data_IF_389360363851
#
_entry.id   IF_389360363851
#
_cell.length_a   1.000
_cell.length_b   1.000
_cell.length_c   1.000
_cell.angle_alpha   90.00
_cell.angle_beta   90.00
_cell.angle_gamma   90.00
#
_symmetry.space_group_name_H-M   'P 1'
#
loop_
_entity.id
_entity.type
_entity.pdbx_description
1 polymer ?
#
# COMPACT_ATOMS: atom_id res chain seq x y z
N UNK A 1 -10.31 2.34 11.56
CA UNK A 1 -11.49 2.25 9.76
C UNK A 1 -10.41 1.47 9.48
N UNK A 2 -11.18 0.84 8.59
CA UNK A 2 -10.65 -0.04 7.37
C UNK A 2 -11.71 0.17 5.87
N UNK A 3 -10.95 0.20 5.06
CA UNK A 3 -10.93 0.59 3.28
C UNK A 3 -10.81 -0.76 3.17
N UNK A 4 -11.86 -0.96 2.05
CA UNK A 4 -11.34 -2.53 1.08
C UNK A 4 -11.77 -2.67 -0.14
N UNK A 5 -10.91 -2.62 -1.13
CA UNK A 5 -11.54 -2.55 -3.07
C UNK A 5 -11.49 -4.08 -3.23
N UNK A 6 -11.69 -4.00 -4.46
CA UNK A 6 -11.72 -5.09 -5.41
C UNK A 6 -11.01 -5.14 -6.73
N UNK A 7 -10.29 -3.81 -6.46
CA UNK A 7 -9.50 -3.49 -7.51
C UNK A 7 -8.56 -4.77 -7.80
N UNK A 8 -7.50 -3.97 -8.79
CA UNK A 8 -6.43 -5.36 -9.30
C UNK A 8 -5.32 -5.62 -8.08
N UNK A 9 -5.15 -5.00 -6.64
CA UNK A 9 -4.72 -4.94 -5.66
C UNK A 9 -3.34 -3.83 -6.05
N UNK A 10 -2.61 -4.52 -5.26
CA UNK A 10 -0.80 -3.53 -5.36
C UNK A 10 -0.17 -4.57 -5.77
N UNK A 11 1.06 -4.97 -5.99
CA UNK A 11 2.09 -6.16 -6.93
C UNK A 11 2.37 -6.56 -5.57
N UNK A 12 2.43 -7.63 -5.70
CA UNK A 12 2.49 -8.23 -4.27
C UNK A 12 4.12 -8.37 -3.46
N UNK A 13 4.83 -8.56 -4.04
CA UNK A 13 6.56 -7.92 -3.54
C UNK A 13 6.40 -6.05 -3.76
N UNK A 14 5.52 -5.75 -3.47
CA UNK A 14 5.74 -3.96 -3.17
C UNK A 14 4.32 -3.72 -2.10
N UNK A 15 4.15 -4.28 -1.77
CA UNK A 15 3.18 -3.74 -0.64
C UNK A 15 3.89 -3.38 0.44
N UNK A 16 4.94 -4.08 0.98
CA UNK A 16 5.64 -3.20 2.53
C UNK A 16 5.98 -1.57 1.91
N UNK A 17 6.43 -1.33 0.51
CA UNK A 17 7.17 -0.60 0.11
C UNK A 17 6.32 0.86 -0.16
N UNK A 18 5.25 0.11 -0.72
CA UNK A 18 4.31 1.21 -1.14
C UNK A 18 3.58 2.17 0.01
N UNK A 19 3.63 1.69 1.05
CA UNK A 19 2.85 2.09 2.34
C UNK A 19 3.91 2.89 3.05
N UNK A 20 5.13 2.44 3.05
CA UNK A 20 6.43 2.94 3.92
C UNK A 20 7.42 3.77 3.63
N UNK A 21 7.51 3.44 2.40
CA UNK A 21 8.93 4.16 1.89
C UNK A 21 8.61 5.57 0.99
N UNK A 22 9.06 6.59 1.25
CA UNK A 22 8.82 7.80 0.63
C UNK A 22 9.85 7.85 -1.14
N UNK A 23 8.20 8.22 -1.88
CA UNK A 23 9.04 8.44 -3.27
C UNK A 23 8.55 7.05 -4.18
N UNK A 24 7.85 6.10 -3.76
CA UNK A 24 6.96 5.04 -4.21
C UNK A 24 6.01 4.68 -3.90
N UNK A 25 5.66 5.09 -5.62
CA UNK A 25 4.54 5.50 -5.98
C UNK A 25 4.24 5.19 -7.81
N UNK A 26 3.13 4.68 -8.24
CA UNK A 26 3.11 4.40 -9.47
C UNK A 26 2.12 5.77 -10.45
N UNK A 27 1.91 6.41 -10.49
CA UNK A 27 0.89 7.19 -10.48
C UNK A 27 1.50 8.88 -11.26
N UNK A 28 3.11 8.38 -11.61
CA UNK A 28 3.54 9.29 -12.16
C UNK A 28 3.59 9.91 -13.65
N UNK A 29 3.31 8.52 -14.11
CA UNK A 29 2.75 8.07 -15.69
C UNK A 29 1.43 7.70 -15.81
N UNK A 30 0.90 7.87 -17.36
CA UNK A 30 -0.57 7.17 -17.30
C UNK A 30 -0.19 5.89 -17.78
N UNK A 31 0.84 5.45 -17.98
CA UNK A 31 0.70 4.09 -18.36
C UNK A 31 0.23 2.62 -17.85
N UNK A 32 -0.21 2.94 -16.12
CA UNK A 32 -0.83 2.40 -14.91
C UNK A 32 -2.11 3.13 -14.92
N UNK A 33 -2.53 4.28 -15.41
CA UNK A 33 -3.62 4.73 -14.85
C UNK A 33 -4.00 6.25 -15.81
N UNK A 34 -4.59 6.02 -16.73
CA UNK A 34 -4.93 7.04 -17.64
C UNK A 34 -5.51 8.55 -16.93
N UNK A 35 -6.02 8.71 -16.10
CA UNK A 35 -6.42 9.11 -14.94
C UNK A 35 -6.68 8.81 -13.25
N UNK A 36 -5.91 9.63 -12.98
CA UNK A 36 -6.22 9.99 -11.47
C UNK A 36 -5.73 10.83 -10.40
N UNK A 37 -6.68 11.25 -9.22
CA UNK A 37 -6.05 12.27 -8.67
C UNK A 37 -4.97 12.25 -7.56
N UNK A 38 -5.10 11.01 -7.24
CA UNK A 38 -3.14 10.78 -6.23
C UNK A 38 -1.82 10.90 -6.81
N UNK A 39 -1.61 11.87 -6.99
CA UNK A 39 -0.03 11.77 -8.24
C UNK A 39 1.07 11.57 -6.81
N UNK A 40 1.16 12.39 -5.75
CA UNK A 40 2.09 12.48 -4.95
C UNK A 40 3.00 11.28 -4.07
N UNK A 41 2.13 10.00 -4.39
CA UNK A 41 2.15 9.17 -4.29
C UNK A 41 2.74 8.68 -2.38
N UNK A 42 2.00 9.86 -1.42
CA UNK A 42 2.53 9.83 0.04
C UNK A 42 1.32 9.48 0.97
N UNK A 43 -0.49 9.56 0.40
CA UNK A 43 -1.36 9.46 1.31
C UNK A 43 -1.38 8.04 1.72
N UNK A 44 -0.98 6.80 1.69
CA UNK A 44 -0.92 5.94 2.10
C UNK A 44 0.07 5.79 2.89
N UNK A 45 1.05 6.34 3.06
CA UNK A 45 2.35 6.57 3.76
C UNK A 45 2.63 7.19 5.17
N UNK A 46 1.96 8.57 4.97
CA UNK A 46 1.10 9.55 5.97
C UNK A 46 0.42 8.55 6.93
N UNK A 47 -0.94 8.25 5.95
CA UNK A 47 -1.34 6.80 7.07
C UNK A 47 -0.76 5.99 7.77
N UNK A 48 -0.28 5.41 7.42
CA UNK A 48 0.76 4.42 8.43
C UNK A 48 1.83 5.13 9.00
N UNK A 49 2.66 5.90 9.04
CA UNK A 49 3.10 7.15 9.73
C UNK A 49 2.43 7.71 11.21
N UNK A 50 1.62 7.90 10.79
CA UNK A 50 0.24 9.02 11.78
C UNK A 50 -0.79 7.78 12.31
N UNK A 51 -0.22 6.27 12.33
CA UNK A 51 -1.72 5.42 12.50
C UNK A 51 -0.33 4.97 14.08
N UNK A 52 -1.43 4.46 15.00
CA UNK A 52 -0.72 4.07 16.47
C UNK A 52 -0.85 2.23 16.03
N UNK A 53 -1.64 1.83 14.59
CA UNK A 53 -1.80 0.54 14.39
C UNK A 53 -2.35 0.47 12.78
N UNK A 54 -1.35 0.01 11.86
CA UNK A 54 -1.95 0.25 9.96
C UNK A 54 -1.40 -0.87 9.80
N UNK A 55 -2.84 -1.88 9.19
CA UNK A 55 -2.59 -3.34 8.28
C UNK A 55 -2.63 -2.63 7.22
N UNK A 56 -2.13 -3.72 6.16
CA UNK A 56 -2.07 -3.18 4.83
C UNK A 56 -2.07 -5.42 4.38
N UNK A 57 -3.14 -5.01 2.86
CA UNK A 57 -3.54 -6.46 2.54
C UNK A 57 -3.39 -6.43 0.97
N UNK A 58 -2.67 -7.21 0.18
CA UNK A 58 -3.24 -7.29 -1.17
C UNK A 58 -3.21 -8.57 -1.65
N UNK A 59 -4.44 -8.87 -2.61
CA UNK A 59 -4.65 -9.87 -2.97
C UNK A 59 -4.49 -10.05 -4.73
N UNK A 60 -3.55 -11.07 -4.93
CA UNK A 60 -3.55 -11.46 -6.59
C UNK A 60 -3.13 -12.60 -6.59
N UNK A 61 -4.09 -12.98 -8.22
CA UNK A 61 -4.20 -14.68 -8.54
C UNK A 61 -4.10 -16.12 -7.34
N UNK A 62 -4.91 -15.73 -6.66
CA UNK A 62 -5.55 -16.79 -5.42
C UNK A 62 -4.65 -16.30 -4.31
N UNK A 63 -3.49 -15.65 -4.26
CA UNK A 63 -2.06 -15.87 -3.22
C UNK A 63 -2.64 -14.37 -2.71
N UNK A 64 -1.84 -13.76 -1.41
CA UNK A 64 -1.98 -12.76 -0.69
C UNK A 64 -0.52 -12.31 0.43
N UNK A 65 -0.72 -11.09 0.14
CA UNK A 65 1.14 -10.20 1.16
C UNK A 65 0.35 -9.32 1.69
N UNK A 66 0.46 -9.36 3.23
CA UNK A 66 0.24 -8.43 4.06
C UNK A 66 1.29 -8.01 5.00
N UNK A 67 1.14 -6.61 5.57
CA UNK A 67 2.18 -6.32 6.71
C UNK A 67 1.53 -5.72 7.67
N UNK A 68 2.12 -5.77 8.70
CA UNK A 68 1.25 -4.48 10.56
C UNK A 68 2.53 -3.59 10.45
N UNK A 69 2.02 -2.60 10.65
CA UNK A 69 2.90 -1.66 11.16
C UNK A 69 2.33 -0.74 12.72
N UNK A 70 3.02 -0.05 13.29
CA UNK A 70 3.03 0.55 14.46
C UNK A 70 3.82 1.87 14.46
N UNK A 71 3.27 2.95 13.62
CA UNK A 71 3.71 4.39 13.82
C UNK A 71 4.98 4.49 13.12
N UNK A 72 4.41 3.76 11.49
CA UNK A 72 5.33 3.66 10.56
C UNK A 72 6.02 2.33 10.67
N UNK A 73 6.65 2.05 12.09
CA UNK A 73 7.44 1.02 11.68
C UNK A 73 6.40 -0.35 11.28
N UNK A 74 7.61 -1.32 10.12
CA UNK A 74 6.77 -2.24 10.51
C UNK A 74 7.09 -3.47 11.33
N UNK A 75 6.30 -4.27 11.82
CA UNK A 75 6.33 -5.02 12.68
C UNK A 75 6.18 -6.68 12.51
N UNK A 76 5.24 -6.57 11.38
CA UNK A 76 4.77 -8.16 10.85
C UNK A 76 5.18 -8.05 9.03
N UNK A 77 5.23 -9.14 8.98
CA UNK A 77 5.09 -9.52 7.21
C UNK A 77 4.04 -10.90 6.77
N UNK A 78 3.31 -10.76 6.34
CA UNK A 78 1.77 -12.24 6.42
C UNK A 78 1.96 -12.42 4.83
N UNK A 79 1.70 -13.71 4.78
CA UNK A 79 2.29 -13.88 3.04
C UNK A 79 1.07 -15.22 3.01
N UNK A 80 0.74 -15.79 2.48
CA UNK A 80 -0.42 -17.42 1.44
C UNK A 80 -1.01 -16.68 0.82
#
# INVERSE_FOLDING_TARGET
>A
VSVRDFGRGIPLGKVVECVSRINTGAKYSDEVFQFSVGLNGIGTKAGNALSRYFSVRSHRDGNFVGAVFERGKLLEELKG
#
